data_IF_497863534791
#
_entry.id   IF_497863534791
#
_cell.length_a   1.000
_cell.length_b   1.000
_cell.length_c   1.000
_cell.angle_alpha   90.00
_cell.angle_beta   90.00
_cell.angle_gamma   90.00
#
_symmetry.space_group_name_H-M   'P 1'
#
loop_
_entity.id
_entity.type
_entity.pdbx_description
1 polymer ?
#
# COMPACT_ATOMS: atom_id res chain seq x y z
N UNK A 1 2.56 -7.56 -6.50
CA UNK A 1 1.53 -8.35 -6.77
C UNK A 1 1.03 -9.22 -5.80
N UNK A 2 1.88 -9.99 -5.26
CA UNK A 2 1.76 -11.26 -4.16
C UNK A 2 1.33 -10.17 -3.07
N UNK A 3 2.23 -9.08 -2.51
CA UNK A 3 2.29 -8.10 -1.34
C UNK A 3 0.61 -7.83 -1.96
N UNK A 4 0.49 -7.36 -2.41
CA UNK A 4 -1.14 -6.84 -2.87
C UNK A 4 -2.34 -7.83 -2.36
N UNK A 5 -2.07 -8.92 -3.12
CA UNK A 5 -3.00 -10.09 -2.69
C UNK A 5 -2.63 -10.75 -1.12
N UNK A 6 -1.87 -10.53 -0.46
CA UNK A 6 -1.57 -10.80 0.50
C UNK A 6 -2.37 -9.98 1.56
N UNK A 7 -2.53 -9.11 1.30
CA UNK A 7 -3.10 -7.89 2.01
C UNK A 7 -5.13 -7.92 1.93
N UNK A 8 -5.45 -8.20 0.74
CA UNK A 8 -6.55 -8.43 0.08
C UNK A 8 -7.32 -9.62 0.67
N UNK A 9 -6.52 -10.43 0.79
CA UNK A 9 -6.57 -11.88 1.44
C UNK A 9 -6.74 -12.36 2.62
N UNK A 10 -6.13 -11.52 3.49
CA UNK A 10 -5.51 -11.95 4.81
C UNK A 10 -6.22 -10.51 5.83
N UNK A 11 -6.64 -9.38 4.90
CA UNK A 11 -6.93 -8.12 6.07
C UNK A 11 -8.32 -7.75 5.76
N UNK A 12 -9.31 -7.95 5.68
CA UNK A 12 -10.56 -7.41 5.66
C UNK A 12 -10.87 -6.28 5.02
N UNK A 13 -10.10 -5.59 6.08
CA UNK A 13 -10.23 -3.63 6.38
C UNK A 13 -9.73 -3.58 5.49
N UNK A 14 -8.49 -3.84 4.46
CA UNK A 14 -7.79 -3.05 3.62
C UNK A 14 -8.93 -3.13 2.07
N UNK A 15 -9.62 -3.79 1.85
CA UNK A 15 -10.67 -3.90 0.76
C UNK A 15 -11.40 -2.70 0.45
N UNK A 16 -11.45 -1.90 2.10
CA UNK A 16 -12.44 -0.80 1.75
C UNK A 16 -11.40 0.23 1.85
N UNK A 17 -10.04 0.57 2.03
CA UNK A 17 -9.08 1.44 1.94
C UNK A 17 -8.28 1.63 0.38
N UNK A 18 -8.30 0.20 0.18
CA UNK A 18 -8.16 0.38 -1.62
C UNK A 18 -8.34 1.10 -2.15
N UNK A 19 -7.70 2.28 -3.03
CA UNK A 19 -8.09 3.58 -3.50
C UNK A 19 -8.74 3.21 -4.87
N UNK A 20 -9.15 1.97 -5.46
CA UNK A 20 -9.90 1.34 -6.59
C UNK A 20 -11.18 1.92 -6.29
N UNK A 21 -11.77 2.82 -5.36
CA UNK A 21 -13.22 3.23 -5.47
C UNK A 21 -13.68 4.91 -6.01
N UNK A 22 -12.37 5.22 -6.54
CA UNK A 22 -12.60 6.53 -7.44
C UNK A 22 -11.98 6.47 -8.07
N UNK A 23 -13.07 7.25 -9.32
CA UNK A 23 -12.60 7.45 -10.93
C UNK A 23 -11.93 8.64 -11.36
N UNK A 24 -11.20 8.49 -12.70
CA UNK A 24 -10.60 10.17 -12.72
C UNK A 24 -11.94 10.73 -13.06
N UNK A 25 -13.11 10.44 -13.18
CA UNK A 25 -14.20 11.75 -13.86
C UNK A 25 -14.77 12.07 -12.66
N UNK A 26 -15.03 11.01 -11.42
CA UNK A 26 -15.49 11.54 -9.85
C UNK A 26 -14.75 12.57 -9.17
N UNK A 27 -13.23 12.67 -9.49
CA UNK A 27 -12.60 13.76 -9.45
C UNK A 27 -12.33 15.15 -9.97
N UNK A 28 -12.59 15.02 -11.77
CA UNK A 28 -13.06 16.08 -12.54
C UNK A 28 -14.36 16.43 -12.29
N UNK A 29 -15.35 15.65 -11.66
CA UNK A 29 -16.66 16.48 -11.62
C UNK A 29 -16.16 17.27 -10.10
N UNK A 30 -15.72 16.49 -8.92
CA UNK A 30 -15.47 17.34 -8.01
C UNK A 30 -14.57 18.74 -7.87
N UNK A 31 -13.33 18.70 -9.06
CA UNK A 31 -12.95 20.10 -9.26
C UNK A 31 -13.61 20.94 -9.99
N UNK A 32 -14.82 20.60 -10.51
CA UNK A 32 -15.62 21.17 -11.45
C UNK A 32 -16.19 22.86 -11.02
N UNK A 33 -16.05 24.20 -11.22
CA UNK A 33 -15.58 24.39 -12.79
C UNK A 33 -14.21 24.49 -13.02
N UNK A 34 -13.23 24.10 -12.32
CA UNK A 34 -12.08 24.71 -12.27
C UNK A 34 -11.24 23.25 -12.95
N UNK A 35 -10.49 23.22 -13.94
CA UNK A 35 -10.01 22.32 -14.75
C UNK A 35 -9.30 22.05 -13.55
N UNK A 36 -9.40 20.15 -13.84
CA UNK A 36 -8.01 19.88 -13.10
C UNK A 36 -6.95 19.32 -13.58
N UNK A 37 -5.65 18.93 -12.82
CA UNK A 37 -4.68 19.02 -13.35
C UNK A 37 -4.18 17.50 -12.25
N UNK A 38 -3.62 16.49 -13.04
CA UNK A 38 -3.27 15.04 -12.45
C UNK A 38 -1.67 15.46 -12.86
N UNK A 39 -1.13 14.68 -11.53
CA UNK A 39 0.50 14.86 -12.21
C UNK A 39 1.13 13.02 -11.06
N UNK A 40 1.76 12.66 -11.77
CA UNK A 40 1.91 11.28 -11.80
C UNK A 40 3.61 11.15 -11.32
N UNK A 41 3.52 10.87 -10.32
CA UNK A 41 5.21 10.50 -9.45
C UNK A 41 6.09 9.02 -9.34
N UNK A 42 6.49 8.52 -10.19
CA UNK A 42 6.90 7.41 -10.23
C UNK A 42 7.91 7.53 -8.33
N UNK A 43 7.64 6.28 -7.65
CA UNK A 43 8.27 6.35 -6.63
C UNK A 43 8.92 4.84 -6.49
N UNK A 44 10.13 4.51 -5.17
CA UNK A 44 10.49 3.86 -4.79
C UNK A 44 10.80 3.76 -3.23
N UNK A 45 11.13 2.41 -2.64
CA UNK A 45 11.46 2.28 -1.23
C UNK A 45 12.47 1.35 -1.01
N UNK A 46 13.47 1.33 -0.57
CA UNK A 46 14.11 0.06 -0.43
C UNK A 46 14.39 -0.13 1.05
N UNK A 47 13.57 -1.41 1.15
CA UNK A 47 13.57 -1.81 2.61
C UNK A 47 14.38 -2.99 2.92
N UNK A 48 14.58 -2.95 4.47
CA UNK A 48 15.58 -4.13 5.31
C UNK A 48 13.91 -4.61 6.03
N UNK A 49 13.98 -5.67 6.40
CA UNK A 49 12.96 -6.47 7.35
C UNK A 49 12.43 -5.84 7.81
N UNK A 50 13.00 -4.92 8.95
CA UNK A 50 12.52 -4.03 10.10
C UNK A 50 11.84 -3.08 9.30
N UNK A 51 11.91 -2.15 8.28
CA UNK A 51 11.27 -1.01 7.70
C UNK A 51 10.22 -1.77 7.47
N UNK A 52 10.38 -2.94 6.29
CA UNK A 52 9.10 -3.62 5.30
C UNK A 52 8.07 -3.78 7.13
N UNK A 53 8.22 -4.47 8.14
CA UNK A 53 7.61 -4.89 8.69
C UNK A 53 7.21 -3.38 10.06
N UNK A 54 8.22 -2.10 9.40
CA UNK A 54 7.48 -1.42 10.44
C UNK A 54 6.48 -0.10 9.32
N UNK A 55 6.92 -0.21 8.09
CA UNK A 55 5.74 0.31 7.06
C UNK A 55 4.35 -0.28 7.60
N UNK A 56 4.75 -1.86 7.93
CA UNK A 56 2.95 -2.39 7.65
C UNK A 56 2.62 -2.10 9.22
N UNK A 57 3.38 -2.02 10.12
CA UNK A 57 2.90 -1.68 11.48
C UNK A 57 2.05 -0.54 11.48
N UNK A 58 2.17 1.01 10.88
CA UNK A 58 2.52 2.25 10.33
C UNK A 58 1.06 2.39 9.64
N UNK A 59 0.36 0.95 9.31
CA UNK A 59 -0.77 1.24 8.07
C UNK A 59 -2.13 0.95 9.05
N UNK A 60 -3.23 1.98 8.61
CA UNK A 60 -4.38 2.01 9.83
C UNK A 60 -5.10 1.11 9.41
N UNK A 61 -5.14 0.24 8.02
CA UNK A 61 -5.69 -1.27 7.76
C UNK A 61 -4.96 -2.78 8.31
N UNK A 62 -3.67 -2.09 8.95
CA UNK A 62 -3.33 -3.64 9.67
C UNK A 62 -4.05 -3.81 11.21
N UNK A 63 -4.22 -4.63 11.76
CA UNK A 63 -4.99 -5.18 13.13
C UNK A 63 -4.16 -4.65 13.73
N UNK A 64 -4.92 -4.44 14.90
CA UNK A 64 -3.99 -3.89 16.12
C UNK A 64 -3.68 -4.82 17.23
N UNK A 65 -4.63 -5.56 17.35
CA UNK A 65 -4.76 -7.17 18.39
C UNK A 65 -3.41 -7.62 17.95
N UNK A 66 -2.52 -7.86 18.91
CA UNK A 66 -1.58 -9.03 18.84
C UNK A 66 -1.61 -9.91 18.77
N UNK A 67 -2.36 -10.63 18.70
CA UNK A 67 -3.27 -12.04 18.59
C UNK A 67 -3.57 -12.49 16.62
N UNK A 68 -4.26 -11.23 16.76
CA UNK A 68 -4.55 -11.02 14.69
C UNK A 68 -3.21 -10.63 13.97
N UNK A 69 -2.18 -10.32 14.67
CA UNK A 69 -1.03 -10.10 14.05
C UNK A 69 0.35 -11.07 13.68
N UNK A 70 -0.15 -11.50 14.79
CA UNK A 70 1.42 -12.94 14.88
C UNK A 70 1.62 -13.35 13.74
N UNK A 71 0.50 -14.23 13.00
CA UNK A 71 0.79 -14.98 11.67
C UNK A 71 0.62 -14.78 10.54
N UNK A 72 0.34 -12.76 10.90
CA UNK A 72 0.84 -12.54 9.66
C UNK A 72 1.96 -11.83 9.46
N UNK A 73 2.53 -11.43 10.54
CA UNK A 73 4.08 -10.78 10.63
C UNK A 73 4.92 -11.89 10.21
N UNK A 74 4.42 -13.43 10.30
CA UNK A 74 5.54 -14.64 9.99
C UNK A 74 4.99 -14.56 8.56
N UNK A 75 3.91 -14.87 8.15
CA UNK A 75 3.72 -14.93 6.99
C UNK A 75 4.26 -13.35 5.79
N UNK A 76 4.49 -12.30 6.26
CA UNK A 76 4.86 -11.22 5.83
C UNK A 76 6.93 -11.01 5.60
N UNK A 77 7.15 -11.84 6.84
CA UNK A 77 8.42 -12.38 6.79
C UNK A 77 8.96 -13.58 6.04
N UNK A 78 8.04 -13.98 5.92
CA UNK A 78 7.88 -15.49 4.45
C UNK A 78 8.44 -14.53 2.94
N UNK A 79 7.09 -14.14 2.84
CA UNK A 79 7.14 -13.01 1.22
C UNK A 79 8.10 -12.20 1.45
N UNK A 80 8.74 -11.36 2.40
CA UNK A 80 10.16 -11.00 2.29
C UNK A 80 11.16 -11.89 1.97
N UNK A 81 11.43 -12.96 2.61
CA UNK A 81 12.31 -13.96 2.35
C UNK A 81 12.42 -14.02 0.66
N UNK A 82 11.28 -14.20 0.45
CA UNK A 82 11.16 -15.13 -1.07
C UNK A 82 11.73 -14.01 -1.99
N UNK A 83 11.54 -12.74 -1.85
CA UNK A 83 11.23 -11.53 -2.67
C UNK A 83 12.82 -10.60 -2.31
N UNK A 84 13.43 -10.99 -0.90
CA UNK A 84 14.87 -10.28 -0.85
C UNK A 84 15.88 -10.21 -1.89
N UNK A 85 16.46 -9.72 -1.89
CA UNK A 85 17.55 -9.29 -2.89
C UNK A 85 19.02 -8.52 -1.83
N UNK A 86 19.89 -9.36 -1.54
CA UNK A 86 20.68 -8.54 -0.53
C UNK A 86 20.55 -8.15 1.09
N UNK A 87 19.52 -8.67 1.46
CA UNK A 87 18.64 -8.51 2.76
C UNK A 87 17.82 -6.99 2.50
N UNK A 88 17.05 -7.33 1.13
CA UNK A 88 16.23 -5.86 0.82
C UNK A 88 15.29 -6.21 -0.45
N UNK A 89 13.90 -5.24 -0.48
CA UNK A 89 13.27 -5.63 -1.31
C UNK A 89 12.88 -4.35 -1.66
N UNK A 90 12.79 -3.86 -2.75
CA UNK A 90 12.10 -2.62 -3.63
C UNK A 90 10.74 -2.60 -4.30
N UNK A 91 10.35 -1.81 -2.59
CA UNK A 91 8.92 -1.50 -2.81
C UNK A 91 8.59 -0.31 -4.14
N UNK A 92 8.42 -0.58 -5.40
CA UNK A 92 7.90 0.71 -6.15
C UNK A 92 6.20 0.57 -5.71
N UNK A 93 5.94 2.21 -6.11
CA UNK A 93 4.34 2.84 -5.90
C UNK A 93 4.64 4.00 -6.69
N UNK A 94 3.49 4.63 -7.42
CA UNK A 94 2.80 5.68 -7.97
C UNK A 94 2.51 6.63 -6.81
N UNK A 95 2.69 7.98 -7.27
CA UNK A 95 2.19 9.03 -6.39
C UNK A 95 1.25 9.90 -7.39
N UNK A 96 -0.15 9.74 -7.18
CA UNK A 96 -0.97 10.86 -7.84
C UNK A 96 -1.06 11.49 -7.10
N UNK A 97 -1.24 13.09 -7.61
CA UNK A 97 -1.24 14.68 -7.48
C UNK A 97 -2.01 15.15 -7.76
N UNK A 98 -3.49 15.27 -7.26
CA UNK A 98 -4.71 15.92 -8.27
C UNK A 98 -4.68 17.52 -7.34
N UNK A 99 -4.99 18.38 -8.14
CA UNK A 99 -5.19 19.80 -7.52
C UNK A 99 -5.90 20.81 -9.13
N UNK A 100 -6.52 22.12 -8.66
CA UNK A 100 -7.10 22.83 -9.51
C UNK A 100 -6.68 24.14 -9.29
#
# INVERSE_FOLDING_TARGET
QEYEDFLLSHIPSYQSVSHKNISDDDLKQFFSPRPMIKITLPNQQILDLRSFLGRVRSSSYFPKEQAENKTLYDDLRTLFDKYAIAERIVFKYITEIYNS
#
